data_IF_484831879380
#
_entry.id   IF_484831879380
#
_cell.length_a   1.000
_cell.length_b   1.000
_cell.length_c   1.000
_cell.angle_alpha   90.00
_cell.angle_beta   90.00
_cell.angle_gamma   90.00
#
_symmetry.space_group_name_H-M   'P 1'
#
loop_
_entity.id
_entity.type
_entity.pdbx_description
1 polymer ?
#
# COMPACT_ATOMS: atom_id res chain seq x y z
N UNK A 1 7.06 2.77 -13.43
CA UNK A 1 7.17 3.72 -12.39
C UNK A 1 6.21 3.96 -11.58
N UNK A 2 4.78 2.81 -11.16
CA UNK A 2 3.83 3.28 -10.51
C UNK A 2 3.79 4.65 -9.75
N UNK A 3 2.93 4.95 -9.33
CA UNK A 3 2.70 6.01 -8.81
C UNK A 3 0.78 6.76 -8.27
N UNK A 4 0.88 7.66 -7.34
CA UNK A 4 -0.61 7.55 -6.39
C UNK A 4 -0.44 9.15 -6.38
N UNK A 5 -1.79 9.50 -6.84
CA UNK A 5 -1.80 10.93 -6.01
C UNK A 5 -2.60 10.78 -4.77
N UNK A 6 -2.30 11.39 -3.54
CA UNK A 6 -2.57 11.12 -2.67
C UNK A 6 -4.26 12.07 -2.38
N UNK A 7 -4.00 12.99 -3.22
CA UNK A 7 -5.69 13.14 -2.58
C UNK A 7 -6.38 13.12 -3.73
N UNK A 8 -6.40 12.74 -5.08
CA UNK A 8 -7.20 11.37 -6.07
C UNK A 8 -6.77 10.38 -6.39
N UNK A 9 -6.59 9.53 -5.63
CA UNK A 9 -5.86 8.05 -5.64
C UNK A 9 -6.68 7.49 -6.40
N UNK A 10 -8.19 7.61 -7.18
CA UNK A 10 -8.59 6.36 -7.70
C UNK A 10 -9.30 5.46 -7.18
N UNK A 11 -9.30 5.27 -5.63
CA UNK A 11 -9.80 3.86 -4.88
C UNK A 11 -10.75 4.26 -3.75
N UNK A 12 -10.95 3.49 -2.69
CA UNK A 12 -11.80 3.72 -2.05
C UNK A 12 -10.78 3.88 -0.43
N UNK A 13 -11.58 4.80 0.52
CA UNK A 13 -10.77 5.26 1.48
C UNK A 13 -9.80 4.15 2.15
N UNK A 14 -10.98 2.98 2.27
CA UNK A 14 -9.98 2.08 2.93
C UNK A 14 -9.24 1.37 2.06
N UNK A 15 -9.44 1.13 0.92
CA UNK A 15 -8.10 0.61 0.10
C UNK A 15 -6.56 1.45 0.20
N UNK A 16 -7.08 2.64 0.04
CA UNK A 16 -6.16 3.87 0.21
C UNK A 16 -5.33 3.67 1.37
N UNK A 17 -6.01 4.01 2.66
CA UNK A 17 -5.27 3.65 4.10
C UNK A 17 -4.21 2.59 4.35
N UNK A 18 -4.96 1.25 3.46
CA UNK A 18 -4.30 0.16 3.39
C UNK A 18 -3.29 -0.18 2.82
N UNK A 19 -3.71 0.57 1.26
CA UNK A 19 -2.40 0.20 0.62
C UNK A 19 -0.98 1.32 1.09
N UNK A 20 -1.06 2.98 1.36
CA UNK A 20 -0.11 3.30 1.75
C UNK A 20 0.56 2.72 3.41
N UNK A 21 -0.17 2.40 3.91
CA UNK A 21 0.08 1.57 5.28
C UNK A 21 1.19 0.27 4.54
N UNK A 22 0.83 -0.03 3.95
CA UNK A 22 1.79 -1.33 3.53
C UNK A 22 3.09 -0.91 2.47
N UNK A 23 2.75 0.43 2.12
CA UNK A 23 4.02 0.68 1.47
C UNK A 23 5.10 1.46 2.36
N UNK A 24 4.24 1.98 3.29
CA UNK A 24 5.42 2.27 4.72
C UNK A 24 6.14 1.00 5.37
N UNK A 25 5.28 0.22 4.94
CA UNK A 25 6.21 -1.21 5.97
C UNK A 25 6.91 -2.38 5.15
N UNK A 26 6.83 -2.16 3.69
CA UNK A 26 7.33 -2.73 2.56
C UNK A 26 8.31 -2.52 2.87
N UNK A 27 9.57 -2.99 2.82
CA UNK A 27 11.04 -2.71 2.20
C UNK A 27 11.69 -2.17 0.70
N UNK A 28 10.99 -0.87 0.46
CA UNK A 28 11.21 0.00 -0.57
C UNK A 28 12.32 0.88 -0.71
N UNK A 29 13.37 0.31 -1.38
CA UNK A 29 14.39 1.49 -1.28
C UNK A 29 13.90 2.84 -2.10
N UNK A 30 13.17 2.41 -2.92
CA UNK A 30 12.60 3.79 -4.19
C UNK A 30 11.69 4.31 -4.11
N UNK A 31 10.67 4.35 -2.97
CA UNK A 31 10.11 4.91 -2.68
C UNK A 31 10.07 6.62 -1.94
N UNK A 32 9.30 7.22 -2.52
CA UNK A 32 9.87 8.83 -2.25
C UNK A 32 9.41 9.41 -0.67
N UNK A 33 9.35 8.14 0.03
CA UNK A 33 8.87 8.87 1.62
C UNK A 33 10.33 8.22 2.28
N UNK A 34 10.76 9.00 3.08
CA UNK A 34 11.70 8.49 3.91
C UNK A 34 11.62 7.61 5.01
N UNK A 35 12.57 7.13 5.59
CA UNK A 35 12.37 5.86 6.38
C UNK A 35 11.60 6.15 7.47
N UNK A 36 11.97 7.18 8.23
CA UNK A 36 11.19 7.89 9.74
C UNK A 36 10.04 8.43 9.13
N UNK A 37 9.38 8.80 8.50
CA UNK A 37 8.03 9.67 8.19
C UNK A 37 7.58 7.82 7.45
N UNK A 38 7.61 7.20 6.86
CA UNK A 38 7.05 5.85 7.10
C UNK A 38 6.85 5.25 8.19
N UNK A 39 7.63 5.02 9.01
CA UNK A 39 7.55 5.15 10.82
C UNK A 39 6.23 5.92 11.64
N UNK A 40 6.05 6.86 10.93
CA UNK A 40 5.77 8.43 12.27
C UNK A 40 4.03 7.60 11.41
N UNK A 41 3.84 7.61 9.70
CA UNK A 41 2.78 7.43 9.54
C UNK A 41 2.15 5.48 9.64
N UNK A 42 2.99 5.26 10.05
CA UNK A 42 2.46 3.73 10.39
C UNK A 42 2.17 3.70 12.12
N UNK A 43 2.76 4.09 13.09
CA UNK A 43 2.50 4.24 14.28
C UNK A 43 1.76 4.98 14.76
N UNK A 44 1.24 6.40 14.02
CA UNK A 44 -0.09 7.36 14.21
C UNK A 44 -1.00 6.48 13.88
N UNK A 45 -1.05 6.15 12.86
CA UNK A 45 -2.19 5.10 12.12
C UNK A 45 -2.76 3.64 13.12
N UNK A 46 -1.15 3.05 14.16
CA UNK A 46 -1.75 1.76 14.82
C UNK A 46 -1.98 2.47 15.83
N UNK A 47 -1.87 4.10 16.71
CA UNK A 47 -2.26 4.29 17.82
C UNK A 47 -3.88 4.93 17.71
N UNK A 48 -4.43 5.16 16.63
CA UNK A 48 -5.62 5.19 16.53
C UNK A 48 -6.72 3.66 16.52
N UNK A 49 -6.25 2.76 16.25
CA UNK A 49 -6.79 1.36 15.80
C UNK A 49 -6.74 0.68 17.68
N UNK A 50 -5.30 0.15 18.20
CA UNK A 50 -4.25 0.09 18.83
C UNK A 50 -4.67 0.74 20.26
N UNK A 51 -4.33 -0.17 21.61
CA UNK A 51 -3.88 0.31 22.80
C UNK A 51 -2.47 0.23 22.55
N UNK A 52 -1.77 -0.89 22.37
CA UNK A 52 -0.66 -1.47 22.30
C UNK A 52 0.31 -0.85 21.87
N UNK A 53 1.78 -0.77 21.87
CA UNK A 53 2.82 -0.37 20.80
C UNK A 53 2.82 -1.08 19.79
N UNK A 54 2.93 0.09 18.70
CA UNK A 54 3.55 -0.71 16.74
C UNK A 54 4.32 -1.99 17.26
N UNK A 55 4.29 -3.24 16.97
CA UNK A 55 5.39 -4.08 16.40
C UNK A 55 6.99 -3.73 16.39
N UNK A 56 7.70 -4.43 16.61
CA UNK A 56 8.91 -3.71 16.28
C UNK A 56 9.66 -4.45 15.14
N UNK A 57 9.01 -5.79 14.60
CA UNK A 57 9.17 -6.29 13.51
C UNK A 57 8.12 -5.83 12.45
N UNK A 58 9.19 -5.42 11.27
CA UNK A 58 8.39 -4.42 10.02
C UNK A 58 7.61 -5.51 9.84
N UNK A 59 7.89 -7.07 9.71
CA UNK A 59 6.68 -8.15 9.13
C UNK A 59 5.60 -8.23 9.60
N UNK A 60 5.44 -7.80 10.94
CA UNK A 60 4.46 -7.70 11.33
C UNK A 60 3.28 -6.14 11.87
N UNK A 61 3.98 -5.11 11.38
CA UNK A 61 3.44 -4.08 11.11
C UNK A 61 2.26 -4.01 9.87
N UNK A 62 1.17 -4.80 10.33
CA UNK A 62 0.09 -4.46 9.38
C UNK A 62 -1.25 -4.33 9.91
N UNK A 63 -1.91 -3.30 9.16
CA UNK A 63 -3.08 -2.38 10.11
C UNK A 63 -4.22 -3.09 9.77
N UNK A 64 -5.28 -3.91 10.86
CA UNK A 64 -6.11 -4.39 10.69
C UNK A 64 -7.11 -3.64 11.15
N UNK A 65 -8.15 -2.88 9.93
CA UNK A 65 -9.18 -2.07 9.82
C UNK A 65 -10.60 -2.25 10.57
N UNK A 66 -10.93 -4.22 10.19
CA UNK A 66 -11.73 -4.80 10.22
C UNK A 66 -12.74 -4.26 11.74
N UNK A 67 -11.65 -4.47 12.83
CA UNK A 67 -12.60 -3.78 14.06
C UNK A 67 -13.20 -2.06 14.10
N UNK A 68 -12.66 -1.64 13.02
CA UNK A 68 -12.16 -0.17 13.37
C UNK A 68 -14.02 0.41 12.84
N UNK A 69 -14.37 1.48 13.21
CA UNK A 69 -15.23 2.37 13.04
C UNK A 69 -15.21 3.31 11.75
N UNK A 70 -15.92 3.85 10.82
CA UNK A 70 -16.25 5.11 9.86
C UNK A 70 -14.77 6.09 10.39
N UNK A 71 -15.24 6.55 11.78
CA UNK A 71 -14.84 7.49 12.05
C UNK A 71 -13.01 7.33 12.39
N UNK A 72 -12.65 6.42 12.67
CA UNK A 72 -11.54 5.23 12.89
C UNK A 72 -10.58 5.24 11.55
N UNK A 73 -11.39 5.15 10.08
CA UNK A 73 -11.10 5.46 8.72
C UNK A 73 -10.63 6.66 8.20
N UNK A 74 -11.60 7.57 8.83
CA UNK A 74 -11.33 8.87 8.62
C UNK A 74 -10.03 9.33 9.00
N UNK A 75 -10.30 9.23 10.32
CA UNK A 75 -8.84 9.68 11.32
C UNK A 75 -7.30 9.02 10.66
N UNK A 76 -7.81 7.77 9.85
CA UNK A 76 -6.13 7.68 9.59
C UNK A 76 -6.29 7.65 8.29
N UNK A 77 -7.06 8.41 7.54
CA UNK A 77 -7.16 9.23 6.05
C UNK A 77 -6.61 10.36 6.25
N UNK A 78 -7.28 10.84 7.42
CA UNK A 78 -6.43 12.67 7.82
C UNK A 78 -5.34 12.28 8.30
N UNK A 79 -4.67 11.80 8.78
CA UNK A 79 -3.56 11.62 9.28
C UNK A 79 -2.54 11.33 8.27
N UNK A 80 -2.62 10.25 7.34
CA UNK A 80 -2.31 10.34 6.45
C UNK A 80 -1.81 11.11 5.18
N UNK A 81 -2.93 11.50 4.88
CA UNK A 81 -2.54 13.12 4.11
C UNK A 81 -2.03 14.15 4.40
N UNK A 82 -2.30 14.70 6.16
CA UNK A 82 -1.76 15.19 6.46
C UNK A 82 -0.07 15.34 6.72
N UNK A 83 0.23 14.28 7.02
CA UNK A 83 1.97 14.13 7.09
C UNK A 83 2.42 14.03 5.94
N UNK A 84 1.93 13.16 5.19
CA UNK A 84 2.46 13.26 3.59
C UNK A 84 2.69 15.04 2.59
N UNK A 85 2.02 15.64 3.36
CA UNK A 85 1.41 16.84 2.78
C UNK A 85 2.53 18.08 3.22
N UNK A 86 2.67 17.97 4.61
CA UNK A 86 3.57 18.53 5.39
C UNK A 86 5.06 17.87 5.47
N UNK A 87 5.11 16.50 4.85
CA UNK A 87 6.49 16.46 4.11
C UNK A 87 6.48 16.84 2.31
N UNK A 88 5.55 17.80 2.07
CA UNK A 88 5.60 18.45 0.55
C UNK A 88 5.07 16.97 -0.44
N UNK A 89 5.17 16.10 -0.32
CA UNK A 89 4.54 14.80 -0.99
C UNK A 89 3.22 14.86 -1.27
N UNK A 90 2.70 14.86 -2.23
CA UNK A 90 1.15 14.43 -3.24
C UNK A 90 1.48 13.77 -3.85
N UNK A 91 2.24 13.16 -4.55
CA UNK A 91 2.26 11.98 -5.72
C UNK A 91 3.44 11.18 -4.87
N UNK A 92 2.56 9.72 -4.45
CA UNK A 92 3.94 8.49 -4.38
C UNK A 92 4.24 8.52 -5.22
N UNK A 93 5.41 7.74 -5.12
CA UNK A 93 6.31 7.01 -6.25
C UNK A 93 7.13 5.89 -5.99
N UNK A 94 6.76 5.00 -5.84
CA UNK A 94 7.89 3.96 -5.97
C UNK A 94 8.56 2.96 -7.67
N UNK A 95 9.84 2.61 -7.55
CA UNK A 95 10.08 1.71 -8.23
C UNK A 95 10.76 0.44 -7.86
N UNK A 96 9.30 -0.24 -7.67
CA UNK A 96 9.72 -1.86 -7.46
C UNK A 96 9.64 -2.59 -8.45
N UNK A 97 10.11 -3.52 -9.46
CA UNK A 97 10.13 -4.31 -10.63
C UNK A 97 9.12 -5.08 -9.87
N UNK A 98 7.91 -5.74 -10.99
CA UNK A 98 7.07 -6.60 -10.18
C UNK A 98 7.74 -7.33 -9.69
N UNK A 99 7.86 -8.56 -8.54
CA UNK A 99 8.66 -9.00 -8.70
C UNK A 99 8.00 -10.71 -8.64
N UNK A 100 8.63 -11.93 -8.81
CA UNK A 100 7.97 -12.61 -8.64
C UNK A 100 7.38 -13.08 -6.87
N UNK A 101 6.30 -13.67 -6.83
CA UNK A 101 5.91 -14.03 -5.52
C UNK A 101 7.06 -14.67 -4.89
N UNK A 102 7.48 -14.18 -3.56
CA UNK A 102 8.46 -14.81 -3.09
C UNK A 102 8.21 -15.64 -1.87
N UNK A 103 6.72 -15.87 -1.58
CA UNK A 103 5.97 -16.71 -1.09
C UNK A 103 5.80 -18.02 -2.00
N UNK A 104 6.07 -19.25 -1.40
CA UNK A 104 5.62 -20.46 -2.53
C UNK A 104 3.94 -20.49 -1.26
N UNK A 105 2.68 -20.12 -2.49
CA UNK A 105 1.44 -20.26 -2.35
C UNK A 105 1.36 -21.65 -1.07
N UNK A 106 0.43 -21.59 -0.23
CA UNK A 106 -0.22 -22.48 0.41
C UNK A 106 -0.92 -23.66 -0.59
N UNK A 107 -0.64 -24.54 0.12
CA UNK A 107 -0.99 -25.82 -0.38
C UNK A 107 -2.98 -25.36 -1.18
N UNK A 108 -3.23 -25.11 -0.37
CA UNK A 108 -4.50 -24.74 -0.42
C UNK A 108 -5.00 -23.57 -1.69
N UNK A 109 -4.24 -22.54 -1.93
CA UNK A 109 -3.97 -22.05 -2.60
C UNK A 109 -3.71 -22.56 -4.36
N UNK A 110 -3.01 -23.37 -3.92
CA UNK A 110 -2.46 -23.97 -5.31
C UNK A 110 -3.74 -24.02 -6.77
N UNK A 111 -4.55 -25.02 -6.24
CA UNK A 111 -5.84 -25.55 -7.07
C UNK A 111 -6.87 -24.01 -7.38
N UNK A 112 -6.48 -22.83 -6.63
CA UNK A 112 -6.99 -21.56 -6.97
C UNK A 112 -6.62 -20.86 -7.82
N UNK A 113 -4.85 -20.42 -7.87
CA UNK A 113 -3.95 -20.37 -8.87
C UNK A 113 -3.98 -21.28 -10.06
N UNK A 114 -4.53 -22.43 -10.44
CA UNK A 114 -4.21 -23.42 -11.74
C UNK A 114 -5.72 -23.25 -12.43
N UNK A 115 -6.90 -22.90 -11.42
CA UNK A 115 -8.32 -22.57 -11.91
C UNK A 115 -8.01 -20.87 -12.15
N UNK A 116 -7.37 -20.15 -12.06
CA UNK A 116 -7.23 -18.46 -12.54
C UNK A 116 -6.66 -18.83 -13.43
N UNK A 117 -5.22 -19.72 -13.80
CA UNK A 117 -4.89 -19.27 -14.55
C UNK A 117 -4.95 -19.93 -16.22
N UNK A 118 -6.10 -20.69 -15.94
CA UNK A 118 -7.27 -21.49 -16.54
C UNK A 118 -8.44 -20.56 -17.36
N UNK A 119 -8.63 -19.39 -16.24
CA UNK A 119 -9.98 -18.63 -16.63
C UNK A 119 -9.20 -17.17 -17.62
N UNK A 120 -8.03 -16.91 -17.07
CA UNK A 120 -7.13 -15.57 -17.74
C UNK A 120 -5.70 -16.43 -18.02
N UNK A 121 -5.99 -17.07 -19.50
CA UNK A 121 -4.56 -18.17 -19.57
C UNK A 121 -3.16 -16.91 -20.74
N UNK A 122 -4.43 -15.37 -20.86
CA UNK A 122 -3.28 -14.59 -20.81
C UNK A 122 -3.19 -13.61 -20.04
N UNK A 123 -1.63 -13.09 -19.96
CA UNK A 123 -1.17 -12.63 -18.76
C UNK A 123 -1.77 -11.59 -18.67
N UNK A 124 -1.95 -10.58 -17.73
CA UNK A 124 -2.81 -9.22 -17.21
C UNK A 124 -2.09 -8.47 -18.19
N UNK A 125 -3.10 -8.03 -19.08
CA UNK A 125 -2.23 -6.82 -20.12
C UNK A 125 -1.63 -5.76 -19.13
N UNK A 126 -0.17 -5.59 -19.19
CA UNK A 126 0.59 -4.57 -18.35
C UNK A 126 -0.20 -3.55 -19.01
N UNK A 127 -0.83 -2.73 -18.53
CA UNK A 127 -1.00 -1.28 -18.61
C UNK A 127 0.10 -0.41 -18.17
N UNK A 128 0.68 -0.54 -19.19
CA UNK A 128 2.15 0.43 -19.36
C UNK A 128 1.01 1.90 -19.05
N UNK A 129 1.57 2.82 -18.17
CA UNK A 129 0.96 4.08 -18.54
C UNK A 129 1.56 4.90 -19.71
N UNK A 130 0.36 5.51 -20.39
CA UNK A 130 1.03 5.81 -22.32
C UNK A 130 2.13 6.77 -21.78
N UNK A 131 3.17 6.44 -22.64
CA UNK A 131 4.06 7.91 -22.61
C UNK A 131 3.75 8.70 -23.73
N UNK A 132 3.40 9.89 -23.38
CA UNK A 132 3.04 11.20 -24.34
C UNK A 132 4.13 11.49 -24.68
N UNK A 133 4.67 11.14 -25.46
CA UNK A 133 5.86 11.88 -26.23
C UNK A 133 5.66 11.08 -27.71
N UNK A 134 5.00 11.83 -28.89
CA UNK A 134 5.69 11.68 -30.58
C UNK A 134 4.57 12.68 -30.95
N UNK A 135 5.08 14.17 -31.12
CA UNK A 135 4.88 15.02 -31.97
C UNK A 135 5.66 16.07 -31.97
#
# INVERSE_FOLDING_TARGET
MPSLDIHNPGMPDLQFVLFVSALCTADLTTLNVSADLRVEIFDRCWSLIHTEVPPTDRRERVLDLRGGTELTLEACLSTIRSLLADANIRILTWDHPVSEPTRESTPAAKPLIDRLGRLYPDPPEIVDPENPASG
#
